data_IF_844021213791
#
_entry.id   IF_844021213791
#
_cell.length_a   1.000
_cell.length_b   1.000
_cell.length_c   1.000
_cell.angle_alpha   90.00
_cell.angle_beta   90.00
_cell.angle_gamma   90.00
#
_symmetry.space_group_name_H-M   'P 1'
#
loop_
_entity.id
_entity.type
_entity.pdbx_description
1 polymer ?
#
# COMPACT_ATOMS: atom_id res chain seq x y z
N UNK A 1 -28.77 16.56 -22.34
CA UNK A 1 -28.28 15.99 -20.93
C UNK A 1 -26.55 16.17 -20.44
N UNK A 2 -26.54 16.76 -19.80
CA UNK A 2 -25.00 17.02 -19.40
C UNK A 2 -24.59 16.43 -18.22
N UNK A 3 -23.38 15.84 -18.27
CA UNK A 3 -22.97 14.77 -17.01
C UNK A 3 -21.86 15.90 -16.42
N UNK A 4 -22.58 16.22 -15.18
CA UNK A 4 -21.68 17.23 -14.52
C UNK A 4 -21.34 17.08 -12.63
N UNK A 5 -20.34 17.44 -12.29
CA UNK A 5 -19.95 16.91 -11.12
C UNK A 5 -19.66 18.29 -10.51
N UNK A 6 -20.48 18.24 -8.94
CA UNK A 6 -20.89 19.03 -8.16
C UNK A 6 -20.11 18.43 -6.85
N UNK A 7 -19.25 19.75 -6.13
CA UNK A 7 -18.67 19.35 -4.61
C UNK A 7 -19.65 20.26 -3.77
N UNK A 8 -19.73 19.38 -2.67
CA UNK A 8 -20.51 19.78 -1.47
C UNK A 8 -19.80 19.88 -0.47
N UNK A 9 -20.10 20.88 0.75
CA UNK A 9 -19.21 21.12 1.63
C UNK A 9 -20.48 22.18 3.00
N UNK A 10 -19.80 21.28 3.84
CA UNK A 10 -20.88 22.15 5.37
C UNK A 10 -19.30 22.43 6.11
N UNK A 11 -19.82 23.27 7.24
CA UNK A 11 -18.55 23.39 8.11
C UNK A 11 -19.49 23.88 9.83
N UNK A 12 -21.11 23.99 9.57
CA UNK A 12 -22.01 24.62 10.54
C UNK A 12 -23.02 23.97 11.11
N UNK A 13 -23.30 23.77 11.67
CA UNK A 13 -24.50 22.90 12.50
C UNK A 13 -24.45 21.58 12.18
N UNK A 14 -25.53 20.96 11.69
CA UNK A 14 -25.39 19.55 11.35
C UNK A 14 -25.39 19.05 9.55
N UNK A 15 -23.72 19.03 9.85
CA UNK A 15 -23.23 19.18 7.89
C UNK A 15 -23.36 17.99 7.46
N UNK A 16 -23.46 16.90 8.08
CA UNK A 16 -24.37 15.92 7.32
C UNK A 16 -26.16 15.73 6.79
N UNK A 17 -26.47 16.47 7.94
CA UNK A 17 -27.72 16.90 7.35
C UNK A 17 -27.91 17.93 6.10
N UNK A 18 -27.35 19.22 6.30
CA UNK A 18 -27.16 20.04 5.48
C UNK A 18 -27.20 19.84 3.79
N UNK A 19 -25.65 18.75 3.92
CA UNK A 19 -25.37 18.00 2.48
C UNK A 19 -26.64 17.28 1.79
N UNK A 20 -27.34 16.78 2.66
CA UNK A 20 -28.36 15.96 2.19
C UNK A 20 -29.15 16.42 1.80
N UNK A 21 -30.16 17.79 2.64
CA UNK A 21 -30.72 18.25 2.01
C UNK A 21 -30.54 18.90 1.01
N UNK A 22 -29.43 19.52 1.14
CA UNK A 22 -28.89 20.26 -0.32
C UNK A 22 -28.86 19.19 -1.92
N UNK A 23 -28.58 17.94 -1.55
CA UNK A 23 -28.93 17.26 -2.81
C UNK A 23 -30.22 16.96 -2.68
N UNK A 24 -30.62 16.61 -2.31
CA UNK A 24 -32.41 16.33 -2.02
C UNK A 24 -33.13 17.64 -3.02
N UNK A 25 -32.78 18.67 -2.83
CA UNK A 25 -32.55 19.84 -3.27
C UNK A 25 -32.80 20.15 -5.00
N UNK A 26 -31.12 19.54 -5.47
CA UNK A 26 -30.63 19.67 -6.42
C UNK A 26 -31.49 18.30 -7.36
N UNK A 27 -32.04 17.47 -6.83
CA UNK A 27 -32.30 16.27 -7.16
C UNK A 27 -33.92 16.64 -7.48
N UNK A 28 -34.57 17.63 -7.21
CA UNK A 28 -36.13 17.86 -7.24
C UNK A 28 -35.88 19.18 -8.07
N UNK A 29 -34.97 19.75 -8.96
CA UNK A 29 -34.80 21.17 -9.29
C UNK A 29 -34.39 20.57 -10.15
N UNK A 30 -34.26 19.20 -10.82
CA UNK A 30 -33.59 19.01 -12.14
C UNK A 30 -32.44 18.57 -12.74
N UNK A 31 -31.43 18.74 -11.31
CA UNK A 31 -30.03 17.77 -11.33
C UNK A 31 -30.05 16.59 -11.15
N UNK A 32 -30.45 15.47 -11.53
CA UNK A 32 -30.52 13.97 -11.68
C UNK A 32 -29.21 13.49 -11.02
N UNK A 33 -29.25 13.38 -9.30
CA UNK A 33 -27.89 12.78 -9.09
C UNK A 33 -27.70 11.25 -9.23
N UNK A 34 -26.83 11.05 -10.18
CA UNK A 34 -26.53 9.19 -10.55
C UNK A 34 -25.63 8.68 -9.26
N UNK A 35 -24.43 9.48 -8.65
CA UNK A 35 -23.59 8.96 -8.01
C UNK A 35 -23.06 9.83 -6.79
N UNK A 36 -22.71 9.18 -5.41
CA UNK A 36 -22.54 10.08 -4.23
C UNK A 36 -20.91 9.63 -3.68
N UNK A 37 -20.25 10.63 -3.68
CA UNK A 37 -19.29 9.81 -2.85
C UNK A 37 -19.54 9.89 -1.25
N UNK A 38 -18.59 9.11 -0.37
CA UNK A 38 -18.62 9.08 0.92
C UNK A 38 -18.15 10.70 1.06
N UNK A 39 -18.32 10.78 2.38
CA UNK A 39 -18.31 12.37 3.35
C UNK A 39 -16.75 11.98 3.41
N UNK A 40 -15.80 13.22 3.09
CA UNK A 40 -14.67 13.39 3.59
C UNK A 40 -14.21 14.61 4.33
N UNK A 41 -13.95 14.46 5.05
CA UNK A 41 -13.46 15.44 6.28
C UNK A 41 -12.21 16.06 6.39
N UNK A 42 -12.03 17.57 6.59
CA UNK A 42 -10.92 18.57 6.34
C UNK A 42 -10.73 19.07 7.15
N UNK A 43 -9.63 20.05 7.82
CA UNK A 43 -9.10 20.87 8.81
C UNK A 43 -9.92 22.48 8.40
N UNK A 44 -10.60 23.39 9.23
CA UNK A 44 -10.78 24.57 8.55
C UNK A 44 -9.33 24.97 7.75
N UNK A 45 -8.96 25.85 6.62
CA UNK A 45 -8.65 26.78 6.54
C UNK A 45 -7.76 27.73 8.00
N UNK A 46 -6.37 28.08 8.33
CA UNK A 46 -5.99 28.82 9.40
C UNK A 46 -6.60 30.01 9.34
N UNK A 47 -7.50 30.29 8.69
CA UNK A 47 -8.39 31.87 8.73
C UNK A 47 -9.94 31.25 8.65
N UNK A 48 -10.07 30.20 8.66
CA UNK A 48 -11.68 30.35 8.41
C UNK A 48 -12.31 30.17 9.81
N UNK A 49 -13.44 30.87 10.08
CA UNK A 49 -14.53 30.92 11.07
C UNK A 49 -15.39 29.34 11.00
N UNK A 50 -15.55 28.63 11.83
CA UNK A 50 -15.99 27.62 11.95
C UNK A 50 -15.42 26.22 12.43
N UNK A 51 -16.15 25.12 12.30
CA UNK A 51 -15.38 23.51 13.02
C UNK A 51 -14.45 22.66 11.62
N UNK A 52 -14.34 21.65 11.47
CA UNK A 52 -13.65 20.97 10.89
C UNK A 52 -15.22 20.75 9.58
N UNK A 53 -14.63 20.96 8.26
CA UNK A 53 -15.15 21.01 7.26
C UNK A 53 -15.67 19.33 7.04
N UNK A 54 -16.99 19.06 6.41
CA UNK A 54 -17.48 17.99 5.84
C UNK A 54 -17.58 17.99 4.01
N UNK A 55 -17.24 17.26 3.12
CA UNK A 55 -17.31 17.43 2.10
C UNK A 55 -17.68 16.06 1.40
N UNK A 56 -18.26 16.47 0.16
CA UNK A 56 -18.85 15.04 -0.99
C UNK A 56 -18.76 15.88 -1.59
N UNK A 57 -18.63 14.84 -3.29
CA UNK A 57 -18.82 15.13 -4.85
C UNK A 57 -20.46 14.48 -4.94
N UNK A 58 -20.61 15.01 -6.14
CA UNK A 58 -21.67 14.12 -6.75
C UNK A 58 -21.42 14.18 -8.50
N UNK A 59 -21.68 12.91 -8.96
CA UNK A 59 -21.76 13.09 -10.44
C UNK A 59 -23.51 12.76 -10.58
N UNK A 60 -23.83 13.88 -11.56
CA UNK A 60 -25.47 14.52 -11.71
C UNK A 60 -25.07 14.46 -13.46
N UNK A 61 -26.36 14.18 -13.98
CA UNK A 61 -27.10 14.68 -14.88
C UNK A 61 -28.35 16.04 -15.11
N UNK A 62 -27.78 16.83 -16.02
CA UNK A 62 -28.55 18.05 -15.72
C UNK A 62 -29.18 18.15 -17.41
N UNK A 63 -30.00 18.85 -17.63
CA UNK A 63 -30.20 19.66 -18.98
C UNK A 63 -30.42 21.36 -18.69
N UNK A 64 -29.75 21.91 -17.38
CA UNK A 64 -29.57 22.91 -17.24
C UNK A 64 -27.75 23.61 -17.70
N UNK A 65 -28.13 24.98 -18.54
CA UNK A 65 -27.07 25.35 -19.34
C UNK A 65 -26.20 25.83 -17.69
N UNK A 66 -24.53 26.02 -18.00
CA UNK A 66 -24.08 26.36 -16.75
C UNK A 66 -24.01 27.22 -15.84
N UNK A 67 -24.29 28.58 -16.67
CA UNK A 67 -25.13 29.89 -15.47
C UNK A 67 -26.45 29.35 -14.74
N UNK A 68 -27.31 28.84 -15.48
CA UNK A 68 -28.40 28.38 -14.50
C UNK A 68 -28.45 27.46 -13.84
N UNK A 69 -27.29 26.59 -13.92
CA UNK A 69 -27.13 25.68 -12.93
C UNK A 69 -26.96 26.43 -11.63
N UNK A 70 -25.21 27.12 -11.80
CA UNK A 70 -25.34 28.31 -11.18
C UNK A 70 -25.90 28.70 -10.74
N UNK A 71 -26.65 29.39 -10.74
CA UNK A 71 -27.70 30.27 -10.31
C UNK A 71 -28.73 29.05 -9.10
N UNK A 72 -28.84 28.22 -9.69
CA UNK A 72 -29.74 27.01 -9.09
C UNK A 72 -29.06 26.94 -7.90
N UNK A 73 -27.55 26.37 -7.93
CA UNK A 73 -26.93 25.84 -6.70
C UNK A 73 -26.49 27.14 -5.69
N UNK A 74 -26.62 28.34 -6.20
CA UNK A 74 -26.43 29.47 -5.58
C UNK A 74 -28.21 30.17 -4.56
N UNK A 75 -29.31 29.41 -5.00
CA UNK A 75 -30.61 29.59 -4.76
C UNK A 75 -30.50 28.40 -3.62
N UNK A 76 -30.25 27.34 -3.67
CA UNK A 76 -29.85 26.28 -2.55
C UNK A 76 -29.51 26.65 -1.91
N UNK A 77 -27.99 26.88 -1.55
CA UNK A 77 -27.60 27.38 -0.60
C UNK A 77 -28.12 28.81 -0.23
N UNK A 78 -28.69 29.77 -0.60
CA UNK A 78 -29.55 30.89 0.16
C UNK A 78 -31.04 30.29 1.14
N UNK A 79 -31.51 29.58 0.80
CA UNK A 79 -32.62 28.55 1.03
C UNK A 79 -31.54 27.46 2.12
N UNK A 80 -31.10 27.38 2.18
CA UNK A 80 -29.81 26.63 3.38
C UNK A 80 -29.55 27.40 4.63
N UNK A 81 -29.65 28.79 4.66
CA UNK A 81 -29.33 29.80 5.59
C UNK A 81 -27.69 30.16 5.18
N UNK A 82 -27.40 30.49 4.59
CA UNK A 82 -26.37 31.36 3.64
C UNK A 82 -26.15 32.45 3.26
N UNK A 83 -25.81 33.30 3.97
CA UNK A 83 -26.14 34.83 3.97
C UNK A 83 -25.64 35.12 2.77
N UNK A 84 -26.07 36.39 1.68
CA UNK A 84 -25.73 37.04 0.69
C UNK A 84 -25.33 38.68 1.17
N UNK A 85 -24.55 38.91 0.38
CA UNK A 85 -23.57 38.71 -0.14
C UNK A 85 -22.65 37.71 0.29
N UNK A 86 -21.92 37.19 -0.20
CA UNK A 86 -20.71 35.74 0.04
C UNK A 86 -19.12 36.50 0.41
N UNK A 87 -19.23 36.32 1.98
CA UNK A 87 -17.98 37.06 2.84
C UNK A 87 -17.09 35.56 2.55
N UNK A 88 -15.78 35.67 2.08
CA UNK A 88 -15.08 34.79 1.99
C UNK A 88 -14.59 34.32 3.43
N UNK A 89 -14.40 33.25 3.96
CA UNK A 89 -14.07 32.74 5.19
C UNK A 89 -14.66 32.67 6.30
N UNK A 90 -15.84 32.78 6.03
CA UNK A 90 -16.87 32.70 6.80
C UNK A 90 -17.64 31.46 6.92
N UNK A 91 -17.78 30.54 8.00
CA UNK A 91 -18.59 29.31 8.50
C UNK A 91 -19.92 29.33 7.58
N UNK A 92 -20.01 27.98 6.99
CA UNK A 92 -21.74 27.96 6.11
C UNK A 92 -21.83 26.84 6.33
N UNK A 93 -23.34 26.92 6.06
CA UNK A 93 -24.19 25.65 6.13
C UNK A 93 -24.33 24.53 4.99
N UNK A 94 -24.05 25.42 3.88
CA UNK A 94 -23.73 24.80 2.95
C UNK A 94 -22.86 25.72 1.76
N UNK A 95 -22.69 24.47 0.60
CA UNK A 95 -21.24 25.25 -0.21
C UNK A 95 -22.01 24.33 -1.19
N UNK A 96 -21.74 24.48 -2.38
CA UNK A 96 -21.96 23.78 -3.78
C UNK A 96 -21.68 24.05 -4.66
N UNK A 97 -20.44 23.99 -5.55
CA UNK A 97 -19.58 24.18 -6.57
C UNK A 97 -19.46 23.42 -7.81
N UNK A 98 -19.84 24.17 -8.85
CA UNK A 98 -19.11 23.14 -9.94
C UNK A 98 -17.84 22.46 -10.07
N UNK A 99 -17.74 21.90 -10.39
CA UNK A 99 -15.96 21.33 -10.34
C UNK A 99 -15.91 21.06 -11.77
N UNK A 100 -16.91 20.40 -12.61
CA UNK A 100 -16.66 19.69 -13.99
C UNK A 100 -17.91 20.03 -14.68
N UNK A 101 -18.25 20.18 -16.11
CA UNK A 101 -19.56 20.06 -16.89
C UNK A 101 -19.43 19.75 -18.26
N UNK A 102 -19.30 18.33 -17.88
CA UNK A 102 -19.13 17.31 -19.40
C UNK A 102 -17.12 18.00 -20.02
N UNK A 103 -17.65 17.95 -21.09
CA UNK A 103 -16.07 18.63 -21.30
C UNK A 103 -16.16 20.44 -21.72
N UNK A 104 -16.55 20.76 -21.30
CA UNK A 104 -16.75 22.19 -21.70
C UNK A 104 -15.32 22.91 -20.32
N UNK A 105 -14.95 23.64 -21.16
CA UNK A 105 -14.33 24.75 -20.42
C UNK A 105 -14.61 26.39 -20.62
N UNK A 106 -14.81 26.84 -19.72
CA UNK A 106 -15.59 28.20 -19.03
C UNK A 106 -14.34 28.83 -18.42
N UNK A 107 -14.19 30.29 -19.24
CA UNK A 107 -13.48 31.06 -18.21
C UNK A 107 -14.36 32.85 -18.41
N UNK A 108 -15.17 32.77 -17.92
CA UNK A 108 -16.10 34.09 -17.58
C UNK A 108 -15.36 34.71 -16.26
N UNK A 109 -15.82 35.78 -16.21
CA UNK A 109 -15.76 36.44 -14.81
C UNK A 109 -16.44 35.62 -13.41
N UNK A 110 -17.65 35.39 -13.36
CA UNK A 110 -18.22 34.63 -12.46
C UNK A 110 -18.60 33.23 -12.54
N UNK A 111 -18.09 32.45 -13.80
CA UNK A 111 -18.05 31.10 -13.80
C UNK A 111 -16.36 30.63 -14.23
N UNK A 112 -16.42 29.70 -13.76
CA UNK A 112 -15.15 28.85 -14.63
C UNK A 112 -15.07 27.63 -14.17
N UNK A 113 -14.91 26.75 -15.34
CA UNK A 113 -15.50 25.50 -15.59
C UNK A 113 -13.88 24.64 -16.59
N UNK A 114 -13.55 23.75 -15.85
CA UNK A 114 -13.25 23.27 -14.38
C UNK A 114 -12.79 24.05 -13.30
N UNK A 115 -12.98 23.81 -12.77
CA UNK A 115 -13.35 24.82 -10.68
C UNK A 115 -11.59 24.75 -10.61
N UNK A 116 -10.95 26.14 -10.85
CA UNK A 116 -9.71 27.00 -11.28
C UNK A 116 -8.51 25.92 -10.20
N UNK A 117 -9.38 26.30 -8.83
CA UNK A 117 -8.55 25.44 -8.01
C UNK A 117 -8.50 23.88 -7.38
N UNK A 118 -9.25 23.40 -8.06
CA UNK A 118 -9.92 21.68 -8.05
C UNK A 118 -8.53 21.02 -7.54
N UNK A 119 -7.59 20.89 -8.38
CA UNK A 119 -6.39 20.28 -8.27
C UNK A 119 -5.69 20.70 -6.82
N UNK A 120 -5.87 21.60 -6.20
CA UNK A 120 -4.91 22.15 -5.24
C UNK A 120 -6.06 21.57 -4.26
N UNK A 121 -6.93 21.04 -4.38
CA UNK A 121 -8.38 20.57 -2.88
C UNK A 121 -8.20 19.22 -2.97
N UNK A 122 -7.83 18.56 -2.15
CA UNK A 122 -7.85 17.22 -2.07
C UNK A 122 -9.42 16.67 -1.74
N UNK A 123 -9.77 17.92 -0.50
CA UNK A 123 -11.17 17.82 0.08
C UNK A 123 -12.35 17.74 -1.45
N UNK A 124 -11.83 17.62 -2.56
CA UNK A 124 -12.83 17.83 -3.92
C UNK A 124 -12.24 16.96 -4.84
N UNK A 125 -11.34 17.05 -4.75
CA UNK A 125 -10.74 15.89 -5.89
C UNK A 125 -10.73 14.43 -5.64
N UNK A 126 -10.98 13.66 -4.89
CA UNK A 126 -10.74 12.63 -3.84
C UNK A 126 -12.11 12.06 -3.93
N UNK A 127 -12.94 13.01 -3.64
CA UNK A 127 -14.97 12.51 -3.35
C UNK A 127 -15.13 12.50 -5.27
N UNK A 128 -14.40 13.84 -6.09
CA UNK A 128 -14.79 13.78 -7.34
C UNK A 128 -14.24 12.47 -8.27
N UNK A 129 -13.13 11.78 -7.63
CA UNK A 129 -12.70 10.76 -8.19
C UNK A 129 -13.63 9.05 -7.89
N UNK A 130 -13.94 9.67 -6.38
CA UNK A 130 -14.92 7.82 -6.15
C UNK A 130 -16.23 7.85 -6.58
N UNK A 131 -17.04 9.45 -7.11
CA UNK A 131 -18.02 9.56 -7.56
C UNK A 131 -17.73 9.20 -9.24
N UNK A 132 -17.06 9.40 -9.29
CA UNK A 132 -16.86 9.43 -11.23
C UNK A 132 -15.52 8.87 -11.36
N UNK A 133 -14.86 8.18 -11.01
CA UNK A 133 -13.14 7.47 -11.16
C UNK A 133 -13.37 7.55 -12.87
N UNK A 134 -13.91 7.52 -13.71
CA UNK A 134 -13.65 7.23 -15.83
C UNK A 134 -13.71 8.92 -16.16
N UNK A 135 -14.17 9.97 -15.03
CA UNK A 135 -14.96 10.77 -15.53
C UNK A 135 -13.59 11.91 -16.33
N UNK A 136 -13.15 11.80 -17.34
CA UNK A 136 -11.79 12.98 -18.04
C UNK A 136 -11.84 14.68 -18.34
N UNK A 137 -10.88 14.90 -17.08
CA UNK A 137 -10.29 16.17 -17.13
C UNK A 137 -10.72 16.61 -18.30
N UNK A 138 -11.55 18.19 -18.97
CA UNK A 138 -11.38 18.04 -20.25
C UNK A 138 -9.76 18.97 -20.87
N UNK A 139 -9.66 19.15 -19.55
CA UNK A 139 -7.98 19.70 -20.27
C UNK A 139 -6.69 19.11 -19.87
N UNK A 140 -6.65 18.53 -18.52
CA UNK A 140 -5.68 17.46 -18.47
C UNK A 140 -5.56 16.27 -19.20
N UNK A 141 -6.41 16.04 -20.10
CA UNK A 141 -7.37 14.38 -20.66
C UNK A 141 -6.92 13.17 -19.91
N UNK A 142 -7.07 13.06 -18.60
CA UNK A 142 -6.42 12.44 -17.79
C UNK A 142 -7.82 11.96 -16.76
N UNK A 143 -8.20 10.86 -16.50
CA UNK A 143 -9.05 10.26 -15.65
C UNK A 143 -9.08 10.85 -14.36
N UNK A 144 -10.05 10.82 -13.27
CA UNK A 144 -10.29 11.63 -12.08
C UNK A 144 -9.65 10.82 -11.47
N UNK A 145 -9.57 9.48 -11.36
CA UNK A 145 -9.03 8.25 -10.46
C UNK A 145 -7.37 8.38 -10.95
N UNK A 146 -6.95 8.67 -11.77
CA UNK A 146 -5.54 8.96 -12.34
C UNK A 146 -4.96 10.41 -11.70
N UNK A 147 -6.32 11.44 -11.93
CA UNK A 147 -5.75 12.89 -11.06
C UNK A 147 -5.85 12.79 -9.59
N UNK A 148 -6.64 11.85 -8.52
CA UNK A 148 -6.86 11.82 -7.70
C UNK A 148 -5.56 11.54 -7.04
N UNK A 149 -4.89 10.36 -7.61
CA UNK A 149 -3.56 9.40 -7.35
C UNK A 149 -2.44 9.91 -7.45
N UNK A 150 -2.22 11.43 -7.76
CA UNK A 150 -1.48 12.14 -7.61
C UNK A 150 -1.11 12.61 -6.44
N UNK A 151 -2.26 12.71 -5.89
CA UNK A 151 -2.27 13.14 -4.36
C UNK A 151 -2.60 11.60 -3.74
N UNK A 152 -1.57 10.43 -3.61
CA UNK A 152 -1.54 9.46 -2.68
C UNK A 152 -1.68 10.06 -1.19
N UNK A 153 -2.55 9.59 -0.08
CA UNK A 153 -2.75 9.95 0.69
C UNK A 153 -1.62 9.03 1.95
N UNK A 154 -0.87 9.78 2.90
CA UNK A 154 -0.10 9.31 3.77
C UNK A 154 -0.73 9.26 5.05
N UNK A 155 -0.99 8.48 5.47
CA UNK A 155 -1.50 8.55 7.13
C UNK A 155 -0.23 8.05 8.16
N UNK A 156 -0.62 8.21 9.62
CA UNK A 156 -0.05 7.85 10.56
C UNK A 156 -0.77 7.39 11.60
N UNK A 157 -1.68 7.70 12.01
CA UNK A 157 -3.05 7.01 12.87
C UNK A 157 -3.72 5.58 12.31
N UNK A 158 -4.12 4.97 13.05
CA UNK A 158 -4.83 3.93 13.03
C UNK A 158 -6.52 4.20 12.51
N UNK A 159 -6.50 5.14 13.39
CA UNK A 159 -8.26 5.65 13.23
C UNK A 159 -8.10 6.35 11.73
N UNK A 160 -7.60 6.94 10.74
CA UNK A 160 -7.32 7.86 9.80
C UNK A 160 -7.46 6.54 8.63
N UNK A 161 -6.67 5.94 8.60
CA UNK A 161 -6.51 4.65 8.37
C UNK A 161 -8.04 4.01 8.22
N UNK A 162 -8.32 3.64 9.25
CA UNK A 162 -9.77 2.84 9.16
C UNK A 162 -11.31 3.86 8.10
N UNK A 163 -10.87 5.39 8.67
CA UNK A 163 -11.96 5.58 8.00
C UNK A 163 -11.95 5.91 6.83
N UNK A 164 -10.60 5.65 5.89
CA UNK A 164 -10.12 5.51 4.94
C UNK A 164 -10.91 4.11 3.97
N UNK A 165 -10.27 3.28 4.75
CA UNK A 165 -10.25 2.15 3.66
C UNK A 165 -11.87 1.43 4.31
N UNK A 166 -12.64 2.42 4.88
CA UNK A 166 -14.13 1.96 5.12
C UNK A 166 -14.83 2.54 3.90
N UNK A 167 -13.91 3.59 3.46
CA UNK A 167 -14.97 4.58 2.52
C UNK A 167 -14.39 3.76 1.07
N UNK A 168 -13.31 3.08 0.96
CA UNK A 168 -12.79 2.42 -0.13
C UNK A 168 -13.95 0.99 0.08
N UNK A 169 -14.18 -0.21 1.04
CA UNK A 169 -14.88 -0.83 1.22
C UNK A 169 -16.62 -0.70 0.67
N UNK A 170 -16.87 0.73 0.82
CA UNK A 170 -18.50 0.99 0.63
C UNK A 170 -18.21 1.78 -0.35
N UNK A 171 -17.59 2.03 -1.42
CA UNK A 171 -17.38 1.83 -3.08
C UNK A 171 -17.69 0.59 -3.98
N UNK A 172 -17.25 -0.74 -2.81
CA UNK A 172 -17.53 -1.92 -3.58
C UNK A 172 -15.76 -2.57 -4.03
N UNK A 173 -14.49 -1.63 -3.91
CA UNK A 173 -13.36 -2.22 -3.73
C UNK A 173 -13.03 -2.85 -2.63
N UNK A 174 -12.10 -3.80 -3.37
CA UNK A 174 -11.37 -5.29 -2.99
C UNK A 174 -10.36 -4.36 -2.58
N UNK A 175 -9.41 -4.56 -1.59
CA UNK A 175 -8.27 -3.98 -0.75
C UNK A 175 -6.67 -5.16 -0.45
N UNK A 176 -5.94 -4.84 -1.48
CA UNK A 176 -4.90 -5.32 -1.64
C UNK A 176 -3.69 -4.62 -0.75
N UNK A 177 -2.62 -5.53 -0.11
CA UNK A 177 -1.97 -4.84 1.18
C UNK A 177 -0.58 -5.21 0.53
N UNK A 178 0.68 -4.24 0.91
CA UNK A 178 1.89 -4.77 0.61
C UNK A 178 2.99 -4.02 2.15
N UNK A 179 2.92 -4.53 2.85
CA UNK A 179 3.81 -4.39 4.28
C UNK A 179 5.01 -4.49 3.45
N UNK A 180 5.82 -3.04 4.07
CA UNK A 180 6.93 -2.86 4.11
C UNK A 180 7.86 -1.89 5.18
N UNK A 181 9.36 -2.33 5.14
CA UNK A 181 9.88 -1.46 6.75
C UNK A 181 10.08 0.06 5.86
N UNK A 182 9.49 0.82 4.20
CA UNK A 182 10.25 1.39 3.78
C UNK A 182 11.83 1.37 3.09
N UNK A 183 12.72 2.33 2.66
CA UNK A 183 13.72 1.87 1.96
C UNK A 183 13.15 1.13 0.62
N UNK A 184 12.20 2.20 -0.28
CA UNK A 184 11.70 1.34 -1.64
C UNK A 184 12.17 1.14 -3.25
N UNK A 185 12.52 0.21 -2.96
CA UNK A 185 13.20 -0.09 -4.54
C UNK A 185 12.42 -1.40 -5.23
N UNK A 186 12.19 -1.18 -6.31
CA UNK A 186 12.37 -1.94 -7.93
C UNK A 186 11.37 -3.67 -6.65
N UNK A 187 12.00 -4.50 -6.58
CA UNK A 187 11.33 -5.43 -5.43
C UNK A 187 9.95 -4.79 -4.67
N UNK A 188 10.11 -3.70 -3.97
CA UNK A 188 8.61 -3.73 -3.23
C UNK A 188 7.53 -2.63 -4.29
N UNK A 189 8.39 -2.45 -5.17
CA UNK A 189 7.72 -1.76 -6.19
C UNK A 189 6.89 -3.00 -7.47
N UNK A 190 7.28 -4.13 -7.24
CA UNK A 190 6.83 -5.39 -8.15
C UNK A 190 5.55 -5.95 -7.60
N UNK A 191 5.91 -5.79 -6.00
CA UNK A 191 4.63 -6.22 -5.19
C UNK A 191 3.54 -5.03 -5.25
N UNK A 192 3.87 -4.04 -5.25
CA UNK A 192 2.27 -2.88 -5.50
C UNK A 192 1.85 -3.09 -7.04
N UNK A 193 2.83 -3.02 -7.90
CA UNK A 193 2.05 -3.31 -9.67
C UNK A 193 1.42 -4.63 -9.30
N UNK A 194 2.21 -6.08 -8.58
CA UNK A 194 1.15 -7.31 -8.54
C UNK A 194 -0.86 -6.66 -8.38
N UNK A 195 -0.67 -6.12 -6.85
CA UNK A 195 -1.69 -5.51 -6.38
C UNK A 195 -2.46 -4.92 -7.69
N UNK A 196 -1.95 -4.12 -8.11
CA UNK A 196 -2.52 -3.21 -8.87
C UNK A 196 -3.42 -4.21 -10.30
N UNK A 197 -2.61 -4.93 -10.92
CA UNK A 197 -2.56 -5.99 -11.87
C UNK A 197 -4.17 -6.67 -11.62
N UNK A 198 -4.01 -7.02 -9.97
CA UNK A 198 -5.01 -7.96 -9.87
C UNK A 198 -6.54 -6.99 -9.56
N UNK A 199 -6.60 -5.61 -9.76
CA UNK A 199 -7.21 -4.48 -9.95
C UNK A 199 -7.88 -3.94 -8.66
N UNK A 200 -7.22 -4.21 -7.49
CA UNK A 200 -7.13 -3.85 -6.35
C UNK A 200 -6.91 -2.02 -5.63
N UNK A 201 -7.67 -2.04 -4.36
CA UNK A 201 -7.02 -0.71 -3.81
C UNK A 201 -5.94 -1.22 -3.38
N UNK A 202 -4.43 -0.41 -3.59
CA UNK A 202 -3.09 -0.99 -3.09
C UNK A 202 -2.60 -0.12 -2.18
N UNK A 203 -2.88 -0.75 -0.39
CA UNK A 203 -2.33 -0.41 0.71
C UNK A 203 -1.11 -0.72 0.66
N UNK A 204 -0.38 0.31 1.11
CA UNK A 204 1.59 -0.40 1.12
C UNK A 204 1.63 0.41 3.09
N UNK A 205 2.51 -0.31 3.64
CA UNK A 205 2.58 0.40 5.36
C UNK A 205 4.07 0.35 5.05
N UNK A 206 4.97 1.47 5.41
CA UNK A 206 5.95 1.63 5.95
C UNK A 206 6.66 1.99 7.33
N UNK A 207 6.54 1.02 7.75
CA UNK A 207 7.12 0.68 9.10
C UNK A 207 8.28 -0.29 9.70
N UNK A 208 9.32 0.69 10.08
CA UNK A 208 10.79 0.08 10.72
C UNK A 208 10.45 -0.27 12.04
N UNK A 209 9.51 -1.82 12.05
CA UNK A 209 9.32 -2.81 13.56
C UNK A 209 10.52 -3.06 14.22
N UNK A 210 10.74 -1.90 15.30
CA UNK A 210 11.77 -2.81 16.44
C UNK A 210 12.14 -4.33 16.97
N UNK A 211 10.50 -4.72 16.63
CA UNK A 211 11.10 -5.45 17.63
C UNK A 211 11.17 -7.27 16.67
N UNK A 212 11.41 -7.13 15.48
CA UNK A 212 12.15 -7.60 14.32
C UNK A 212 13.45 -7.79 14.37
N UNK A 213 14.44 -6.95 15.09
CA UNK A 213 15.63 -6.64 15.17
C UNK A 213 15.90 -7.21 16.56
N UNK A 214 17.41 -8.32 16.14
CA UNK A 214 18.02 -8.22 17.37
C UNK A 214 19.05 -7.16 17.98
N UNK A 215 19.33 -7.29 19.21
CA UNK A 215 20.45 -6.08 19.55
C UNK A 215 21.46 -5.34 18.71
N UNK A 216 22.15 -6.21 17.94
CA UNK A 216 23.21 -6.02 16.97
C UNK A 216 23.12 -5.86 15.72
N UNK A 217 21.52 -5.23 15.06
CA UNK A 217 21.19 -5.35 13.82
C UNK A 217 20.91 -4.13 13.33
N UNK A 218 20.61 -3.82 12.72
CA UNK A 218 20.64 -2.30 12.04
C UNK A 218 19.64 -1.34 11.93
N UNK A 219 19.24 -1.74 13.29
CA UNK A 219 17.57 -0.71 13.25
C UNK A 219 17.34 0.58 13.48
N UNK A 220 18.61 0.97 14.01
CA UNK A 220 18.75 2.32 14.39
C UNK A 220 19.59 3.03 12.75
N UNK A 221 20.28 2.13 12.30
CA UNK A 221 21.21 2.64 10.63
C UNK A 221 19.81 1.83 9.47
N UNK A 222 19.39 1.70 9.31
CA UNK A 222 18.08 1.22 8.29
C UNK A 222 17.14 2.49 7.77
N UNK A 223 17.57 2.57 6.52
CA UNK A 223 16.98 3.91 5.93
C UNK A 223 15.39 4.35 6.01
N UNK A 224 15.71 5.36 6.06
CA UNK A 224 13.96 6.07 6.53
C UNK A 224 13.87 7.69 5.44
N UNK A 225 13.30 7.64 4.83
CA UNK A 225 12.72 8.45 3.57
C UNK A 225 11.50 8.33 2.95
N UNK A 226 10.76 8.66 4.13
CA UNK A 226 9.40 8.91 3.91
C UNK A 226 9.11 9.33 2.75
N UNK A 227 9.52 10.35 2.00
CA UNK A 227 9.07 11.26 0.76
C UNK A 227 9.40 10.72 -0.03
N UNK A 228 10.58 9.87 -0.23
CA UNK A 228 11.16 9.45 -1.53
C UNK A 228 10.50 8.51 -1.95
N UNK A 229 9.94 7.50 -0.27
CA UNK A 229 9.53 5.94 -0.54
C UNK A 229 7.95 6.29 -0.88
N UNK A 230 7.12 7.27 -0.31
CA UNK A 230 6.13 7.90 -0.74
C UNK A 230 5.81 8.09 -2.39
N UNK A 231 6.60 8.66 -2.88
CA UNK A 231 6.65 8.98 -4.34
C UNK A 231 6.50 7.74 -5.41
N UNK A 232 7.88 7.18 -4.77
CA UNK A 232 8.06 6.01 -5.48
C UNK A 232 6.92 4.88 -5.56
N UNK A 233 6.46 4.60 -4.36
CA UNK A 233 5.12 3.95 -3.92
C UNK A 233 3.48 4.45 -4.63
N UNK A 234 3.91 5.95 -4.93
CA UNK A 234 2.69 6.33 -5.77
C UNK A 234 3.11 6.48 -7.26
N UNK A 235 3.72 6.15 -7.67
CA UNK A 235 4.17 6.20 -9.29
C UNK A 235 4.02 4.60 -9.69
N UNK A 236 4.37 3.76 -8.88
CA UNK A 236 4.17 2.26 -9.09
C UNK A 236 2.24 2.22 -8.77
N UNK A 237 1.63 3.16 -8.42
CA UNK A 237 -0.03 2.86 -8.30
C UNK A 237 -0.75 2.69 -6.94
N UNK A 238 0.31 2.61 -6.24
CA UNK A 238 -0.20 2.55 -4.56
C UNK A 238 -1.94 3.68 -4.15
N UNK A 239 -2.08 3.40 -3.27
CA UNK A 239 -3.62 4.06 -3.30
C UNK A 239 -3.75 4.97 -1.80
N UNK A 240 -3.00 4.31 -1.04
CA UNK A 240 -2.93 4.85 0.06
C UNK A 240 -1.13 4.28 1.22
N UNK A 241 -0.71 5.16 2.02
CA UNK A 241 0.47 4.67 2.50
C UNK A 241 0.13 4.55 4.12
N UNK A 242 0.14 3.79 4.54
CA UNK A 242 -0.04 4.10 5.97
C UNK A 242 1.56 3.88 6.60
N UNK A 243 2.12 4.95 7.59
CA UNK A 243 3.10 5.06 7.82
C UNK A 243 3.24 5.45 9.37
N UNK A 244 2.88 5.04 10.33
CA UNK A 244 2.89 4.72 11.18
C UNK A 244 3.93 4.98 12.24
N UNK A 245 3.87 5.47 13.51
CA UNK A 245 5.21 5.56 14.43
C UNK A 245 4.86 4.16 15.69
N UNK A 246 5.89 4.02 16.29
CA UNK A 246 6.20 2.99 16.95
C UNK A 246 5.30 3.13 18.30
N UNK A 247 4.81 4.33 18.66
CA UNK A 247 4.04 4.46 19.41
C UNK A 247 2.57 4.58 19.55
N UNK A 248 2.44 4.41 17.65
CA UNK A 248 0.73 4.24 17.42
C UNK A 248 0.77 2.52 16.87
N UNK A 249 2.06 1.82 16.77
CA UNK A 249 1.93 0.87 16.77
C UNK A 249 2.34 -0.52 18.38
N UNK A 250 2.93 0.36 19.39
CA UNK A 250 2.81 -0.37 20.52
C UNK A 250 2.60 0.58 21.28
N UNK A 251 1.44 1.19 22.02
CA UNK A 251 1.48 2.55 22.77
C UNK A 251 2.03 2.18 24.23
N UNK A 252 1.86 0.82 24.77
CA UNK A 252 2.06 0.74 26.00
C UNK A 252 3.62 -0.65 26.23
N UNK A 253 3.97 -0.47 24.86
CA UNK A 253 5.03 -1.59 24.41
C UNK A 253 4.70 -2.83 23.78
N UNK A 254 5.66 -3.86 23.43
CA UNK A 254 4.60 -5.46 23.58
C UNK A 254 4.31 -5.88 24.47
N UNK A 255 2.83 -6.16 24.77
CA UNK A 255 2.24 -7.02 25.85
C UNK A 255 2.00 -7.80 25.66
N UNK A 256 1.23 -8.41 23.97
CA UNK A 256 1.16 -9.31 23.52
C UNK A 256 1.56 -9.68 22.34
N UNK A 257 2.31 -11.02 21.78
CA UNK A 257 2.96 -11.42 20.37
C UNK A 257 2.24 -12.91 20.25
N UNK A 258 2.68 -12.70 18.94
CA UNK A 258 2.24 -14.18 17.86
C UNK A 258 4.12 -14.97 17.72
N UNK A 259 3.95 -15.59 18.68
CA UNK A 259 5.51 -16.88 18.18
C UNK A 259 4.59 -18.20 17.53
N UNK A 260 5.71 -17.99 16.30
CA UNK A 260 5.36 -19.03 15.49
C UNK A 260 5.82 -20.38 16.44
N UNK A 261 5.84 -21.99 15.74
CA UNK A 261 5.93 -22.91 16.06
C UNK A 261 7.64 -22.96 16.45
N UNK A 262 8.28 -23.58 17.59
CA UNK A 262 9.85 -23.95 17.84
C UNK A 262 10.13 -24.12 16.82
N UNK A 263 9.74 -25.44 15.71
CA UNK A 263 10.84 -26.31 14.95
C UNK A 263 11.03 -25.39 13.87
N UNK A 264 9.93 -24.33 13.44
CA UNK A 264 9.96 -23.20 12.82
C UNK A 264 10.86 -22.18 13.08
N UNK A 265 11.27 -21.88 14.03
CA UNK A 265 12.06 -20.44 14.88
C UNK A 265 13.50 -21.60 14.79
N UNK A 266 13.77 -22.69 14.85
CA UNK A 266 15.15 -23.28 14.42
C UNK A 266 15.80 -23.30 13.58
N UNK A 267 14.96 -23.16 12.44
CA UNK A 267 15.26 -23.55 10.87
C UNK A 267 15.78 -22.34 10.03
N UNK A 268 16.92 -22.23 9.31
CA UNK A 268 17.45 -21.12 8.57
C UNK A 268 17.68 -19.73 8.95
N UNK A 269 17.16 -18.98 8.31
CA UNK A 269 16.92 -17.51 9.73
C UNK A 269 17.13 -17.30 10.79
N UNK A 270 15.83 -18.27 11.52
CA UNK A 270 15.06 -18.31 12.74
C UNK A 270 15.96 -19.01 13.53
N UNK A 271 17.09 -20.01 13.51
CA UNK A 271 18.27 -20.69 13.84
C UNK A 271 19.37 -19.43 14.22
N UNK A 272 19.48 -18.50 13.48
CA UNK A 272 20.48 -17.09 13.49
C UNK A 272 20.14 -15.94 14.03
N UNK A 273 18.68 -16.15 14.20
CA UNK A 273 17.91 -14.79 14.64
C UNK A 273 16.79 -14.93 15.71
N UNK A 274 17.11 -15.26 16.87
CA UNK A 274 16.39 -15.48 17.79
C UNK A 274 15.37 -14.18 17.80
N UNK A 275 13.63 -14.65 18.21
CA UNK A 275 12.80 -13.80 17.93
C UNK A 275 12.36 -12.77 16.72
N UNK A 276 12.98 -12.75 15.67
CA UNK A 276 12.90 -12.43 14.60
C UNK A 276 11.39 -12.55 14.13
N UNK A 277 11.24 -13.85 14.18
CA UNK A 277 9.75 -14.06 13.20
C UNK A 277 8.65 -14.28 14.58
N UNK A 278 9.02 -14.22 15.53
CA UNK A 278 7.81 -13.53 16.44
C UNK A 278 7.88 -11.78 16.46
N UNK A 279 8.55 -11.13 16.05
CA UNK A 279 8.56 -9.61 15.91
C UNK A 279 7.90 -9.58 14.21
N UNK A 280 8.06 -10.34 13.46
CA UNK A 280 7.29 -10.68 12.08
C UNK A 280 6.04 -10.61 12.27
N UNK A 281 5.61 -12.01 12.76
CA UNK A 281 4.55 -12.66 12.91
C UNK A 281 4.02 -11.64 13.57
N UNK A 282 4.12 -10.77 14.60
CA UNK A 282 2.99 -9.91 15.67
C UNK A 282 3.19 -8.73 14.67
N UNK A 283 3.76 -8.17 14.09
CA UNK A 283 4.35 -6.62 13.22
C UNK A 283 2.55 -7.08 11.93
N UNK A 284 2.96 -7.97 11.67
CA UNK A 284 2.00 -8.52 10.28
C UNK A 284 0.57 -8.87 10.82
N UNK A 285 0.66 -9.47 11.72
CA UNK A 285 -0.71 -9.57 12.53
C UNK A 285 -1.46 -8.19 13.00
N UNK A 286 -0.69 -7.35 13.69
CA UNK A 286 -1.46 -6.31 13.34
C UNK A 286 -1.59 -5.23 12.61
N UNK A 287 -1.09 -5.30 11.60
CA UNK A 287 -1.42 -4.82 10.05
C UNK A 287 -2.54 -4.91 9.50
N UNK A 288 -2.41 -6.81 9.34
CA UNK A 288 -3.97 -7.31 9.03
C UNK A 288 -5.18 -6.93 9.63
N UNK A 289 -4.97 -6.80 10.86
CA UNK A 289 -5.78 -6.14 11.86
C UNK A 289 -6.32 -4.61 11.62
N UNK A 290 -5.35 -4.00 11.32
CA UNK A 290 -5.76 -2.56 11.02
C UNK A 290 -6.57 -2.36 9.73
N UNK A 291 -5.03 -3.01 8.50
CA UNK A 291 -6.07 -2.66 7.10
C UNK A 291 -7.02 -3.68 6.60
N UNK A 292 -7.50 -4.74 7.16
CA UNK A 292 -8.27 -6.06 6.65
C UNK A 292 -8.40 -6.01 5.28
N UNK A 293 -7.14 -6.64 4.61
CA UNK A 293 -7.23 -6.89 3.29
C UNK A 293 -7.96 -8.47 2.79
N UNK A 294 -8.37 -7.99 1.69
CA UNK A 294 -8.93 -9.34 0.68
C UNK A 294 -7.64 -9.94 0.08
N UNK A 295 -6.27 -9.39 0.29
CA UNK A 295 -5.30 -10.31 -0.47
C UNK A 295 -4.05 -9.11 0.24
N UNK A 296 -2.61 -9.89 0.54
CA UNK A 296 -1.39 -9.72 0.93
C UNK A 296 -0.73 -9.95 -0.17
N UNK A 297 0.65 -9.13 -0.14
CA UNK A 297 1.89 -9.52 -1.10
C UNK A 297 3.10 -9.52 -0.76
N UNK A 298 3.71 -10.16 -0.96
CA UNK A 298 5.01 -10.55 -0.07
C UNK A 298 6.24 -10.92 -1.23
N UNK A 299 7.43 -10.76 -1.07
CA UNK A 299 7.94 -11.32 -2.11
C UNK A 299 9.01 -12.49 -1.90
N UNK A 300 9.39 -13.20 -2.45
CA UNK A 300 9.57 -14.47 -1.99
C UNK A 300 10.99 -14.49 -2.03
N UNK A 301 11.67 -13.48 -2.05
CA UNK A 301 13.00 -13.46 -1.66
C UNK A 301 13.49 -13.69 -0.23
N UNK A 302 12.42 -13.17 0.25
CA UNK A 302 12.12 -13.70 2.26
C UNK A 302 11.35 -14.78 2.29
N UNK A 303 11.16 -16.04 1.32
CA UNK A 303 10.62 -16.88 1.51
C UNK A 303 10.47 -17.63 3.02
N UNK A 304 11.31 -17.87 3.80
CA UNK A 304 10.80 -18.25 4.80
C UNK A 304 10.21 -17.20 5.90
N UNK A 305 10.38 -15.60 5.74
CA UNK A 305 8.68 -14.85 6.22
C UNK A 305 7.61 -15.68 5.40
N UNK A 306 7.21 -15.39 4.00
CA UNK A 306 6.47 -15.65 3.44
C UNK A 306 5.46 -16.69 3.80
N UNK A 307 6.21 -17.96 4.19
CA UNK A 307 6.18 -19.39 4.21
C UNK A 307 4.91 -19.29 5.71
N UNK A 308 5.84 -18.35 6.71
CA UNK A 308 5.35 -18.36 7.99
C UNK A 308 3.89 -17.27 7.66
N UNK A 309 3.81 -16.37 7.03
CA UNK A 309 3.01 -15.35 7.21
C UNK A 309 1.30 -16.46 6.29
N UNK A 310 2.06 -17.33 5.61
CA UNK A 310 0.79 -18.28 4.94
C UNK A 310 0.14 -19.23 6.20
N UNK A 311 1.74 -19.81 6.52
CA UNK A 311 0.57 -20.50 7.99
C UNK A 311 0.08 -19.80 9.09
N UNK A 312 0.26 -18.50 9.47
CA UNK A 312 0.02 -18.01 10.62
C UNK A 312 -1.77 -17.35 10.04
N UNK A 313 -1.42 -17.03 8.86
CA UNK A 313 -2.87 -16.53 8.35
C UNK A 313 -4.36 -17.99 8.53
N UNK A 314 -3.47 -18.97 7.83
CA UNK A 314 -4.34 -20.11 7.64
C UNK A 314 -4.79 -20.49 9.41
N UNK A 315 -3.65 -20.69 10.28
CA UNK A 315 -4.01 -21.48 11.38
C UNK A 315 -4.70 -20.34 12.47
N UNK A 316 -4.64 -19.10 12.26
CA UNK A 316 -5.47 -18.02 12.67
C UNK A 316 -6.48 -17.52 12.06
N UNK A 317 -6.98 -18.07 11.15
CA UNK A 317 -8.41 -18.32 10.29
C UNK A 317 -8.62 -17.11 9.94
N UNK A 318 -7.50 -16.02 9.11
CA UNK A 318 -7.74 -15.00 8.41
C UNK A 318 -8.24 -15.19 7.39
N UNK A 319 -9.08 -14.70 6.98
CA UNK A 319 -9.89 -14.95 5.98
C UNK A 319 -9.31 -13.36 4.51
N UNK A 320 -7.98 -13.87 4.15
CA UNK A 320 -6.98 -12.75 3.33
C UNK A 320 -5.97 -14.08 2.31
N UNK A 321 -5.77 -14.09 1.09
CA UNK A 321 -4.84 -14.63 0.68
C UNK A 321 -3.69 -14.17 0.75
N UNK A 322 -2.83 -15.05 0.95
CA UNK A 322 -1.36 -14.51 0.49
C UNK A 322 -1.08 -14.83 -0.82
N UNK A 323 0.14 -13.87 -1.73
CA UNK A 323 0.56 -13.82 -2.83
C UNK A 323 1.98 -13.64 -2.89
N UNK A 324 2.39 -14.79 -3.12
CA UNK A 324 3.82 -15.01 -3.04
C UNK A 324 4.35 -13.85 -4.29
N UNK A 325 5.06 -13.03 -4.87
CA UNK A 325 5.87 -12.51 -5.91
C UNK A 325 6.94 -12.77 -6.28
N UNK A 326 7.72 -13.25 -7.62
CA UNK A 326 8.92 -13.90 -7.72
C UNK A 326 10.32 -12.09 -7.19
N UNK A 327 11.14 -12.94 -6.58
CA UNK A 327 12.66 -12.23 -6.11
C UNK A 327 13.15 -11.07 -7.77
N UNK A 328 12.74 -9.85 -7.50
CA UNK A 328 13.27 -9.48 -8.45
C UNK A 328 14.77 -9.12 -8.26
N UNK A 329 15.39 -8.59 -9.29
CA UNK A 329 17.37 -8.87 -9.19
C UNK A 329 17.65 -7.42 -10.01
N UNK A 330 18.94 -7.64 -9.41
CA UNK A 330 19.95 -6.51 -10.79
C UNK A 330 19.78 -7.46 -11.82
N UNK A 331 20.37 -6.47 -12.66
CA UNK A 331 21.18 -7.18 -14.32
C UNK A 331 22.10 -8.27 -13.96
N UNK A 332 23.23 -8.22 -12.84
CA UNK A 332 23.96 -9.25 -12.18
C UNK A 332 23.50 -10.47 -11.92
N UNK A 333 22.30 -10.55 -11.27
CA UNK A 333 21.34 -11.04 -10.76
C UNK A 333 21.35 -11.25 -9.01
N UNK A 334 22.18 -10.29 -8.54
CA UNK A 334 21.82 -10.02 -7.21
C UNK A 334 20.01 -9.63 -7.17
N UNK A 335 20.28 -9.86 -5.75
CA UNK A 335 18.99 -10.42 -5.02
C UNK A 335 18.75 -8.86 -4.60
N UNK A 336 17.31 -7.63 -5.10
CA UNK A 336 17.14 -6.53 -4.42
C UNK A 336 17.01 -6.74 -3.16
N UNK A 337 17.39 -5.17 -2.55
CA UNK A 337 17.38 -5.23 -1.31
C UNK A 337 17.81 -3.92 -0.76
N UNK A 338 17.25 -3.22 0.02
CA UNK A 338 17.70 -2.11 1.05
C UNK A 338 19.03 -2.12 1.21
N UNK A 339 19.16 -3.09 1.91
CA UNK A 339 20.76 -3.49 2.20
C UNK A 339 22.19 -3.86 1.18
N UNK A 340 21.48 -3.78 0.04
CA UNK A 340 22.71 -3.45 -0.95
C UNK A 340 23.75 -2.39 -0.65
N UNK A 341 22.86 -1.20 -0.25
CA UNK A 341 23.55 0.30 -0.14
C UNK A 341 24.94 0.45 0.67
N UNK A 342 24.88 -0.72 1.60
CA UNK A 342 26.08 -0.60 2.58
C UNK A 342 27.29 -1.83 2.02
N UNK A 343 27.06 -2.20 0.62
CA UNK A 343 28.50 -2.93 0.55
C UNK A 343 29.25 -1.81 0.12
N UNK A 344 30.68 -2.15 -0.04
CA UNK A 344 31.51 -1.53 -0.76
C UNK A 344 31.47 -1.81 -1.96
N UNK A 345 32.19 -1.40 -2.97
CA UNK A 345 32.49 -1.52 -4.11
C UNK A 345 32.88 -3.08 -4.29
N UNK A 346 33.80 -3.89 -3.76
CA UNK A 346 34.12 -5.25 -3.55
C UNK A 346 33.50 -6.31 -3.77
N UNK A 347 32.95 -5.50 -2.02
CA UNK A 347 32.00 -6.71 -1.64
C UNK A 347 30.52 -6.24 -2.58
N UNK A 348 30.48 -5.66 -3.26
CA UNK A 348 29.16 -5.74 -4.54
C UNK A 348 29.41 -6.41 -5.35
N UNK A 349 30.67 -6.38 -6.24
CA UNK A 349 31.73 -7.36 -7.29
C UNK A 349 30.79 -8.72 -6.82
N UNK A 350 31.29 -9.11 -5.59
CA UNK A 350 31.03 -10.46 -5.12
C UNK A 350 29.64 -11.20 -4.60
N UNK A 351 28.96 -10.38 -4.21
CA UNK A 351 27.56 -10.26 -4.05
C UNK A 351 26.70 -11.25 -4.68
N UNK A 352 26.68 -11.39 -6.48
CA UNK A 352 25.73 -12.31 -7.20
C UNK A 352 26.16 -13.78 -7.13
N UNK A 353 27.52 -13.50 -6.64
CA UNK A 353 28.33 -15.30 -6.57
C UNK A 353 26.96 -15.81 -5.90
N UNK A 354 26.32 -15.44 -4.60
CA UNK A 354 25.37 -16.07 -3.70
C UNK A 354 24.23 -16.86 -4.99
N UNK A 355 23.66 -16.12 -5.85
CA UNK A 355 22.46 -16.12 -6.87
C UNK A 355 23.32 -17.49 -8.33
N UNK A 356 24.09 -16.88 -8.43
CA UNK A 356 24.99 -18.00 -9.28
C UNK A 356 25.20 -19.04 -9.24
N UNK A 357 25.66 -19.58 -7.52
CA UNK A 357 25.38 -20.86 -7.20
C UNK A 357 24.67 -21.40 -6.75
N UNK A 358 23.40 -20.67 -6.35
CA UNK A 358 22.00 -21.27 -6.29
C UNK A 358 21.60 -21.31 -8.09
N UNK A 359 21.94 -20.60 -8.71
CA UNK A 359 21.58 -21.26 -10.17
C UNK A 359 22.08 -22.67 -10.45
N UNK A 360 23.48 -22.60 -10.29
CA UNK A 360 24.42 -24.07 -10.58
C UNK A 360 23.96 -25.14 -9.55
N UNK A 361 23.16 -24.67 -8.48
CA UNK A 361 22.93 -26.11 -7.56
C UNK A 361 21.37 -26.36 -8.53
N UNK A 362 20.55 -25.63 -8.98
CA UNK A 362 19.20 -25.85 -9.61
C UNK A 362 19.56 -26.78 -10.82
N UNK A 363 20.61 -26.21 -11.97
CA UNK A 363 20.64 -26.79 -12.92
C UNK A 363 21.88 -28.14 -12.77
N UNK A 364 22.42 -28.63 -11.39
CA UNK A 364 23.52 -29.71 -11.39
C UNK A 364 21.80 -30.65 -11.12
N UNK A 365 21.07 -30.19 -10.08
CA UNK A 365 20.10 -31.32 -9.73
C UNK A 365 19.18 -31.19 -10.50
N UNK A 366 18.53 -30.60 -11.27
CA UNK A 366 17.06 -30.86 -12.07
C UNK A 366 18.35 -31.40 -13.87
N UNK A 367 18.84 -30.69 -14.40
CA UNK A 367 19.49 -30.76 -15.39
C UNK A 367 20.27 -32.55 -15.53
N UNK A 368 21.14 -32.13 -14.14
CA UNK A 368 22.39 -33.14 -14.21
C UNK A 368 22.15 -34.65 -13.47
N UNK A 369 20.71 -34.51 -12.54
CA UNK A 369 20.63 -35.28 -11.79
C UNK A 369 21.17 -35.80 -10.67
N UNK A 370 21.85 -34.94 -10.72
CA UNK A 370 23.33 -34.64 -8.97
C UNK A 370 22.27 -34.67 -7.78
N UNK A 371 23.32 -35.69 -6.89
CA UNK A 371 22.46 -35.62 -5.85
C UNK A 371 22.67 -34.06 -5.48
N UNK A 372 21.63 -33.65 -4.29
CA UNK A 372 21.63 -32.20 -3.53
C UNK A 372 22.22 -32.16 -2.69
N UNK A 373 22.52 -33.36 -1.77
CA UNK A 373 23.41 -32.61 -0.50
C UNK A 373 25.09 -32.62 -0.76
N UNK A 374 25.81 -33.76 -2.34
CA UNK A 374 26.89 -33.52 -3.02
C UNK A 374 26.63 -32.08 -3.47
N UNK A 375 25.90 -31.86 -3.69
CA UNK A 375 26.20 -30.76 -4.75
C UNK A 375 25.98 -29.45 -3.67
N UNK A 376 24.97 -29.24 -2.40
CA UNK A 376 25.23 -28.10 -1.32
C UNK A 376 26.48 -28.40 -0.99
N UNK A 377 27.09 -29.67 -0.41
CA UNK A 377 28.56 -29.54 -0.24
C UNK A 377 29.72 -28.97 -0.91
N UNK A 378 29.59 -29.39 -1.82
CA UNK A 378 30.79 -28.65 -3.33
C UNK A 378 30.40 -27.32 -3.27
N UNK A 379 29.38 -26.50 -3.41
CA UNK A 379 28.84 -25.27 -3.60
C UNK A 379 29.07 -24.07 -2.38
N UNK A 380 29.14 -25.44 -0.86
CA UNK A 380 29.53 -24.54 -0.18
C UNK A 380 31.20 -24.40 0.36
N UNK A 381 31.74 -25.17 -0.12
CA UNK A 381 33.45 -25.27 -0.54
C UNK A 381 33.52 -24.04 -1.46
N UNK A 382 33.35 -24.39 -2.39
CA UNK A 382 33.63 -22.90 -3.52
C UNK A 382 33.17 -21.16 -2.70
N UNK A 383 32.07 -21.42 -1.92
CA UNK A 383 31.60 -20.30 -1.65
C UNK A 383 32.78 -19.61 -0.76
N UNK A 384 32.93 -20.50 0.24
CA UNK A 384 34.26 -20.24 1.44
C UNK A 384 35.38 -19.62 0.69
N UNK A 385 35.79 -19.83 -0.53
CA UNK A 385 36.91 -19.57 -0.93
C UNK A 385 36.84 -18.53 -1.24
N UNK A 386 35.32 -17.63 -1.59
CA UNK A 386 35.98 -15.98 -1.69
C UNK A 386 35.91 -15.21 -0.63
N UNK A 387 36.82 -14.09 -0.35
CA UNK A 387 37.78 -13.83 0.96
C UNK A 387 36.44 -12.89 1.10
N UNK A 388 35.40 -12.37 0.30
CA UNK A 388 34.85 -11.34 0.60
C UNK A 388 33.24 -11.89 1.08
N UNK A 389 32.74 -13.35 1.21
CA UNK A 389 31.71 -14.17 1.65
C UNK A 389 32.26 -14.94 2.80
N UNK A 390 31.33 -14.45 3.93
CA UNK A 390 31.22 -15.29 4.82
C UNK A 390 30.12 -16.09 4.88
N UNK A 391 30.03 -17.51 4.50
CA UNK A 391 28.71 -18.09 4.39
C UNK A 391 28.52 -18.25 5.65
N UNK A 392 26.84 -17.88 6.44
CA UNK A 392 26.55 -18.38 7.14
C UNK A 392 25.68 -19.71 7.03
N UNK A 393 24.80 -20.29 6.28
CA UNK A 393 24.49 -21.25 5.67
C UNK A 393 24.23 -21.40 4.22
N UNK A 394 23.83 -22.74 3.64
CA UNK A 394 23.69 -22.87 2.39
C UNK A 394 22.82 -24.22 2.37
N UNK A 395 21.61 -24.36 2.52
CA UNK A 395 20.74 -25.53 3.28
C UNK A 395 19.64 -25.73 1.85
N UNK A 396 18.76 -26.94 2.08
CA UNK A 396 17.77 -26.91 1.28
C UNK A 396 16.82 -27.52 2.42
N UNK A 397 15.71 -27.30 2.02
CA UNK A 397 14.22 -27.33 3.53
C UNK A 397 13.59 -27.75 2.31
N UNK A 398 12.81 -29.21 2.88
CA UNK A 398 11.44 -29.73 1.73
C UNK A 398 10.28 -28.89 2.63
N UNK A 399 9.82 -28.16 1.34
CA UNK A 399 8.27 -27.63 2.00
C UNK A 399 7.34 -28.05 2.43
N UNK A 400 7.29 -29.97 1.73
CA UNK A 400 6.59 -30.42 2.65
C UNK A 400 6.92 -30.57 4.24
N UNK A 401 7.63 -31.10 5.23
CA UNK A 401 7.85 -31.18 6.33
C UNK A 401 7.77 -29.83 6.69
N UNK A 402 7.66 -28.74 6.88
CA UNK A 402 7.11 -27.08 6.52
C UNK A 402 5.49 -27.01 6.94
N UNK A 403 5.32 -27.63 6.00
CA UNK A 403 3.81 -28.14 5.75
C UNK A 403 2.97 -29.30 6.28
N UNK A 404 3.47 -30.23 7.02
CA UNK A 404 3.16 -31.53 7.79
C UNK A 404 2.96 -31.19 9.04
N UNK A 405 3.50 -30.03 9.80
CA UNK A 405 3.19 -29.91 11.02
C UNK A 405 1.87 -29.49 11.36
N UNK A 406 0.71 -29.67 10.14
CA UNK A 406 -0.75 -29.36 10.00
C UNK A 406 -1.37 -30.25 9.29
N UNK A 407 -2.53 -30.73 9.45
CA UNK A 407 -2.84 -31.89 8.50
C UNK A 407 -3.57 -30.93 7.16
N UNK A 408 -2.98 -31.35 5.98
CA UNK A 408 -4.77 -31.74 5.13
C UNK A 408 -4.67 -30.26 3.81
N UNK A 409 -3.61 -28.84 4.15
CA UNK A 409 -3.58 -27.90 2.88
C UNK A 409 -2.10 -27.63 2.57
N UNK A 410 -2.25 -28.12 0.85
CA UNK A 410 -0.57 -28.19 0.49
C UNK A 410 -0.43 -26.37 0.11
N UNK A 411 0.16 -26.12 0.55
CA UNK A 411 0.94 -24.38 0.60
C UNK A 411 1.52 -24.22 -0.68
N UNK A 412 2.24 -25.13 -1.06
CA UNK A 412 3.26 -25.05 -2.33
C UNK A 412 2.71 -26.44 -3.01
N UNK A 413 3.97 -26.31 -4.13
CA UNK A 413 3.12 -27.94 -5.12
C UNK A 413 4.52 -28.59 -4.55
N UNK A 414 3.58 -30.06 -5.19
CA UNK A 414 4.84 -31.00 -5.00
C UNK A 414 5.99 -31.27 -5.44
N UNK A 415 7.09 -31.80 -4.97
CA UNK A 415 8.08 -31.70 -5.64
C UNK A 415 9.39 -30.84 -5.85
N UNK A 416 8.40 -29.44 -4.78
CA UNK A 416 10.02 -28.33 -5.00
C UNK A 416 10.74 -27.97 -3.82
N UNK A 417 11.71 -28.22 -3.73
CA UNK A 417 12.97 -28.31 -2.81
C UNK A 417 13.12 -26.62 -2.67
N UNK A 418 13.30 -25.74 -1.20
CA UNK A 418 13.36 -24.53 -1.28
C UNK A 418 14.76 -24.83 -0.91
N UNK A 419 15.98 -24.32 -1.81
CA UNK A 419 17.62 -24.17 -1.11
C UNK A 419 17.83 -22.85 -1.16
N UNK A 420 17.97 -22.03 0.29
CA UNK A 420 18.00 -20.89 0.64
C UNK A 420 19.45 -20.62 1.11
N UNK A 421 20.20 -19.63 0.90
CA UNK A 421 21.54 -18.95 1.09
C UNK A 421 21.67 -17.62 2.30
N UNK A 422 22.37 -17.84 3.28
CA UNK A 422 22.42 -16.14 3.93
C UNK A 422 24.27 -16.45 3.90
N UNK A 423 24.38 -15.35 3.95
CA UNK A 423 26.34 -14.69 3.85
C UNK A 423 26.12 -13.64 4.09
N UNK A 424 27.62 -12.73 5.30
CA UNK A 424 27.69 -12.25 5.24
C UNK A 424 28.65 -11.09 4.43
N UNK A 425 28.78 -10.42 3.69
CA UNK A 425 29.55 -9.39 2.52
C UNK A 425 30.42 -8.22 3.34
N UNK A 426 30.89 -8.14 4.08
CA UNK A 426 31.83 -7.56 5.64
C UNK A 426 30.60 -7.47 6.43
N UNK A 427 29.91 -6.64 7.02
CA UNK A 427 29.43 -6.54 7.81
C UNK A 427 27.68 -6.49 7.64
N UNK A 428 27.53 -6.65 5.72
CA UNK A 428 26.24 -6.87 5.48
C UNK A 428 25.50 -7.86 5.23
N UNK A 429 24.83 -8.76 6.09
CA UNK A 429 23.61 -10.28 5.81
C UNK A 429 22.70 -10.13 4.67
N UNK A 430 23.53 -10.86 3.94
CA UNK A 430 22.30 -10.72 2.38
C UNK A 430 21.69 -12.05 2.48
N UNK A 431 20.49 -12.14 2.08
CA UNK A 431 19.54 -13.66 1.73
C UNK A 431 19.32 -14.34 0.53
N UNK A 432 19.46 -15.26 0.21
CA UNK A 432 18.60 -15.31 -1.61
C UNK A 432 18.24 -16.94 -1.23
N UNK A 433 17.47 -17.35 -2.32
CA UNK A 433 17.06 -18.60 -2.47
C UNK A 433 16.49 -18.52 -3.99
N UNK A 434 16.37 -20.38 -3.89
CA UNK A 434 15.67 -20.76 -5.09
C UNK A 434 14.87 -21.67 -5.05
N UNK A 435 14.10 -21.84 -5.96
CA UNK A 435 13.04 -23.76 -5.95
C UNK A 435 13.69 -24.49 -7.00
N UNK A 436 14.07 -25.88 -6.21
CA UNK A 436 14.78 -27.22 -7.18
C UNK A 436 13.64 -28.10 -6.93
N UNK A 437 13.51 -28.18 -8.26
CA UNK A 437 12.22 -29.81 -8.54
C UNK A 437 13.61 -30.77 -8.03
N UNK A 438 13.51 -32.12 -7.64
CA UNK A 438 14.09 -33.32 -7.28
C UNK A 438 13.17 -34.48 -8.53
#
# INVERSE_FOLDING_TARGET
VAKVIIAAGSNLGNRRQNIRQGLRLMNKSGVKIIKNSSYFKNPPAEETAGGEFLNAAVLAETNLEPEPLLALLHEIEKNSGRPQPHKPRKARCLDLDIIYYGNRVIEKPDLKIPHPRRLQRRFVMEPAAEAAPDFRDPILKKTLENISRKNMATVKKSTDLRERLNAVRKSGRKIGFVPTMGAIHEGHLALIRACRKAKLFCVISIFVNPTQFGPAEDYRKYPRNLEKDAKLAEKAGAGLIFAPGVKEMYPAGLQTSVKPAEWFSEELCGKYRPDHYRGVATVVLKLFNLVQPDKAYFGWKDAQQLIMIKMMARDLNFPIEIIGVPTVREPDGLAMSSRNIYLSPAERKAAPALYHTLLQIKNDCEKHKKSLKKTLKKASVCLKKNPFIKLQYLEAVDLSTLENAGKGIRLFPKDETLVAIAAFLGSTRLIDNIFVKM
#
